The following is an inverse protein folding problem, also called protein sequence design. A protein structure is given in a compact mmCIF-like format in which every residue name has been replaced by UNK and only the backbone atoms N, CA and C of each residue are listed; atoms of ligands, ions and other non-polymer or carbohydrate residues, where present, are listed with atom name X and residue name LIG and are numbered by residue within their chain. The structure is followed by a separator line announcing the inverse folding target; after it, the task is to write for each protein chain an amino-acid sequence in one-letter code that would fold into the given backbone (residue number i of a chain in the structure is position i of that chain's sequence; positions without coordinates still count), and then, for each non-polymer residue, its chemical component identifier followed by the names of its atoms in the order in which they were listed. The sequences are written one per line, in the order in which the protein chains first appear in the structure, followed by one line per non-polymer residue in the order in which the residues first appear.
data_IF_649228529713
#
_entry.id   IF_649228529713
#
_cell.length_a   1.000
_cell.length_b   1.000
_cell.length_c   1.000
_cell.angle_alpha   90.00
_cell.angle_beta   90.00
_cell.angle_gamma   90.00
#
_symmetry.space_group_name_H-M   'P 1'
#
loop_
_entity.id
_entity.type
_entity.pdbx_description
1 polymer ?
#
# COMPACT_ATOMS: atom_id res chain seq x y z
N UNK A 1 -3.20 -13.66 -16.98
CA UNK A 1 -2.41 -12.55 -16.27
C UNK A 1 -3.84 -12.07 -15.28
N UNK A 2 -3.42 -12.11 -14.24
CA UNK A 2 -4.41 -12.01 -13.13
C UNK A 2 -4.34 -10.57 -13.15
N UNK A 3 -5.56 -10.06 -13.34
CA UNK A 3 -6.10 -8.01 -12.72
C UNK A 3 -6.06 -8.42 -11.61
N UNK A 4 -5.02 -7.23 -10.85
CA UNK A 4 -5.00 -7.75 -9.40
C UNK A 4 -6.56 -6.69 -8.75
N UNK A 5 -7.01 -5.95 -9.40
CA UNK A 5 -8.06 -4.99 -8.90
C UNK A 5 -9.54 -6.15 -8.96
N UNK A 6 -9.37 -7.12 -9.61
CA UNK A 6 -10.72 -8.43 -9.77
C UNK A 6 -10.06 -9.31 -8.51
N UNK A 7 -9.26 -9.27 -7.88
CA UNK A 7 -9.01 -10.36 -6.71
C UNK A 7 -9.96 -10.55 -6.07
N UNK A 8 -10.43 -11.61 -5.46
CA UNK A 8 -11.74 -12.12 -4.66
C UNK A 8 -11.95 -11.13 -3.58
N UNK A 9 -10.81 -11.05 -3.01
CA UNK A 9 -10.43 -11.02 -1.06
C UNK A 9 -9.87 -9.66 -1.13
N UNK A 10 -8.94 -8.94 -2.39
CA UNK A 10 -7.85 -8.00 -2.13
C UNK A 10 -7.80 -6.63 -3.13
N UNK A 11 -8.82 -7.28 -4.15
CA UNK A 11 -8.95 -6.16 -5.05
C UNK A 11 -9.11 -4.49 -5.00
N UNK A 12 -10.07 -4.84 -3.93
CA UNK A 12 -10.04 -3.33 -3.54
C UNK A 12 -9.23 -2.89 -2.78
N UNK A 13 -7.86 -3.41 -2.01
CA UNK A 13 -7.02 -2.80 -1.48
C UNK A 13 -5.82 -2.73 -2.88
N UNK A 14 -5.77 -3.79 -3.60
CA UNK A 14 -4.59 -3.29 -4.93
C UNK A 14 -5.42 -2.47 -5.37
N UNK A 15 -6.45 -1.86 -5.78
CA UNK A 15 -6.88 -0.80 -6.24
C UNK A 15 -6.48 0.76 -5.81
N UNK A 16 -6.68 0.48 -4.37
CA UNK A 16 -6.62 1.65 -3.53
C UNK A 16 -5.13 1.49 -3.35
N UNK A 17 -4.08 0.66 -3.35
CA UNK A 17 -2.39 0.75 -3.13
C UNK A 17 -2.05 1.99 -4.38
N UNK A 18 -2.74 0.95 -5.94
CA UNK A 18 -2.44 1.10 -7.30
C UNK A 18 -2.91 2.94 -7.12
N UNK A 19 -4.16 2.90 -7.16
CA UNK A 19 -4.74 4.50 -7.53
C UNK A 19 -3.67 5.46 -6.41
N UNK A 20 -3.79 4.88 -5.71
CA UNK A 20 -2.86 6.64 -4.57
C UNK A 20 -1.18 6.39 -4.98
N UNK A 21 -1.08 6.21 -6.23
CA UNK A 21 0.54 5.71 -5.93
C UNK A 21 0.92 7.43 -7.14
N UNK A 22 1.82 8.51 -6.13
CA UNK A 22 1.68 9.70 -7.11
C UNK A 22 3.07 8.91 -8.29
N UNK A 23 2.45 8.89 -9.22
CA UNK A 23 3.48 8.64 -10.17
C UNK A 23 3.98 9.91 -11.11
N UNK A 24 4.39 10.57 -10.00
CA UNK A 24 4.81 11.87 -10.70
C UNK A 24 6.13 11.31 -11.97
N UNK A 25 7.33 10.89 -11.73
CA UNK A 25 8.35 10.76 -11.91
C UNK A 25 8.00 9.69 -13.64
N UNK A 26 6.72 8.48 -13.49
CA UNK A 26 6.85 7.70 -14.61
C UNK A 26 6.27 7.79 -15.69
N UNK A 27 6.31 7.41 -16.95
CA UNK A 27 5.39 7.39 -17.98
C UNK A 27 4.02 7.43 -17.37
N UNK A 28 2.94 7.96 -18.71
CA UNK A 28 1.69 8.00 -18.43
C UNK A 28 1.10 6.60 -18.50
N UNK A 29 1.85 5.96 -19.36
CA UNK A 29 1.28 4.51 -19.40
C UNK A 29 2.22 3.13 -18.53
N UNK A 30 2.57 3.45 -17.45
CA UNK A 30 3.41 2.77 -16.73
C UNK A 30 2.69 1.66 -16.38
N UNK A 31 3.19 0.79 -16.02
CA UNK A 31 2.61 -0.73 -15.73
C UNK A 31 2.08 -0.37 -14.18
N UNK A 32 1.28 -1.35 -13.90
CA UNK A 32 1.31 -1.61 -12.32
C UNK A 32 2.42 -1.99 -11.57
N UNK A 33 3.28 -3.07 -12.45
CA UNK A 33 4.82 -3.35 -11.77
C UNK A 33 5.21 -2.09 -11.75
N UNK A 34 5.66 -1.54 -12.47
CA UNK A 34 6.34 -0.16 -12.74
C UNK A 34 5.94 0.65 -11.41
N UNK A 35 4.72 1.00 -11.66
CA UNK A 35 3.59 1.72 -10.39
C UNK A 35 4.66 1.54 -9.09
N UNK A 36 4.23 0.01 -8.65
CA UNK A 36 4.57 -0.55 -7.71
C UNK A 36 6.38 -0.37 -7.16
N UNK A 37 7.20 -0.89 -8.41
CA UNK A 37 9.02 -0.76 -8.12
C UNK A 37 9.18 0.42 -7.93
N UNK A 38 8.47 1.51 -8.48
CA UNK A 38 8.50 2.97 -7.91
C UNK A 38 8.66 3.54 -6.18
N UNK A 39 7.18 2.61 -5.61
CA UNK A 39 7.30 2.95 -4.36
C UNK A 39 8.75 2.54 -3.53
N UNK A 40 9.64 1.37 -3.95
CA UNK A 40 10.84 0.66 -3.51
C UNK A 40 12.28 1.73 -3.86
N UNK A 41 12.17 2.44 -5.33
CA UNK A 41 13.14 2.97 -5.28
C UNK A 41 13.07 4.34 -5.07
N UNK A 42 11.38 4.98 -4.84
CA UNK A 42 11.56 6.09 -3.37
C UNK A 42 11.81 5.70 -1.98
N UNK A 43 11.53 4.52 -1.93
CA UNK A 43 12.25 3.93 -0.40
C UNK A 43 13.85 4.42 -0.41
N UNK A 44 14.39 3.88 -1.71
CA UNK A 44 15.64 3.67 -1.57
C UNK A 44 16.30 5.18 -1.69
N UNK A 45 15.79 5.67 -2.30
CA UNK A 45 16.27 7.33 -2.38
C UNK A 45 15.78 8.11 -0.95
N UNK A 46 14.76 8.18 -0.23
CA UNK A 46 14.05 8.89 0.91
C UNK A 46 14.07 8.66 2.18
N UNK A 47 14.23 7.41 2.20
CA UNK A 47 14.00 6.61 3.74
C UNK A 47 15.44 6.30 4.40
N UNK A 48 15.53 7.30 5.27
CA UNK A 48 17.17 7.45 5.51
C UNK A 48 17.34 6.13 7.10
N UNK A 49 16.81 5.64 7.51
CA UNK A 49 16.38 4.63 8.73
C UNK A 49 16.81 3.12 7.73
N UNK A 50 16.89 3.09 6.86
CA UNK A 50 17.22 1.74 6.32
C UNK A 50 17.71 0.49 7.33
N UNK A 51 18.38 0.54 7.58
CA UNK A 51 19.22 -0.21 8.35
C UNK A 51 18.72 -0.62 10.09
N UNK A 52 17.58 -0.14 10.17
CA UNK A 52 16.38 -0.87 11.53
C UNK A 52 15.69 -1.43 10.88
N UNK A 53 15.72 -2.08 10.40
CA UNK A 53 14.74 -2.89 9.49
C UNK A 53 15.10 -4.76 9.01
N UNK A 54 14.95 -5.23 9.70
CA UNK A 54 15.23 -6.79 9.02
C UNK A 54 14.22 -7.22 7.96
N UNK A 55 13.19 -6.71 8.06
CA UNK A 55 11.76 -7.48 7.34
C UNK A 55 11.53 -6.18 6.52
N UNK A 56 10.84 -6.36 5.43
CA UNK A 56 10.53 -5.45 4.39
C UNK A 56 9.36 -4.89 4.50
N UNK A 57 8.53 -5.84 5.10
CA UNK A 57 7.08 -5.20 5.88
C UNK A 57 6.98 -4.14 7.18
N UNK A 58 8.17 -4.17 7.71
CA UNK A 58 8.16 -3.40 8.69
C UNK A 58 8.97 -2.05 8.01
N UNK A 59 10.23 -2.08 7.37
CA UNK A 59 10.71 -1.12 6.87
C UNK A 59 9.41 -0.39 5.81
N UNK A 60 8.47 -0.93 5.01
CA UNK A 60 7.68 -0.19 4.80
C UNK A 60 6.96 0.43 4.85
N UNK A 61 5.81 -0.47 6.38
CA UNK A 61 5.32 0.59 7.09
C UNK A 61 5.67 1.51 7.56
N UNK A 62 7.13 1.90 8.09
CA UNK A 62 7.99 2.74 8.74
C UNK A 62 8.27 3.85 7.46
N UNK A 63 8.29 3.71 6.74
CA UNK A 63 8.59 4.54 5.43
C UNK A 63 6.98 5.07 4.98
N UNK A 64 5.86 4.53 5.03
CA UNK A 64 4.71 4.78 4.32
C UNK A 64 4.23 6.10 5.27
N UNK A 65 4.77 5.24 6.75
CA UNK A 65 4.39 6.30 8.43
C UNK A 65 5.13 7.76 8.22
N UNK A 66 5.85 8.28 7.16
CA UNK A 66 6.72 9.24 6.90
C UNK A 66 5.88 10.06 5.54
N UNK A 67 4.87 9.70 5.25
CA UNK A 67 4.33 10.33 4.07
C UNK A 67 4.95 10.59 3.21
N UNK A 68 5.59 9.59 2.50
CA UNK A 68 6.33 10.07 1.29
C UNK A 68 5.47 10.04 -0.26
N UNK A 69 6.92 10.75 -0.68
CA UNK A 69 5.51 12.08 -1.42
C UNK A 69 4.74 10.87 -2.66
N UNK A 70 5.69 10.03 -3.13
CA UNK A 70 5.04 8.88 -4.02
C UNK A 70 4.26 8.54 -4.04
N UNK A 71 3.43 8.38 -2.35
CA UNK A 71 1.77 7.79 -2.87
C UNK A 71 1.04 8.94 -1.81
N UNK A 72 -0.35 8.82 -1.99
CA UNK A 72 -0.77 9.75 -1.37
C UNK A 72 -2.08 9.21 -0.28
N UNK A 73 -1.28 8.22 0.50
CA UNK A 73 -2.31 7.57 1.10
C UNK A 73 -2.95 8.63 2.42
N UNK A 74 -4.38 8.23 2.92
CA UNK A 74 -4.46 8.98 4.30
C UNK A 74 -3.96 8.49 5.53
N UNK A 75 -3.91 9.88 5.89
CA UNK A 75 -2.92 10.02 7.57
C UNK A 75 -4.37 10.41 8.45
N UNK A 76 -4.87 11.04 8.24
CA UNK A 76 -6.24 11.02 9.46
C UNK A 76 -6.67 9.82 9.83
N UNK A 77 -7.21 9.63 10.97
CA UNK A 77 -8.19 8.96 11.16
C UNK A 77 -9.22 8.65 11.04
N UNK A 78 -9.91 9.86 10.59
CA UNK A 78 -11.21 9.86 10.08
C UNK A 78 -11.15 9.46 8.82
N UNK A 79 -10.56 9.81 7.88
CA UNK A 79 -10.48 9.47 6.49
C UNK A 79 -9.72 7.44 6.40
N UNK A 80 -8.81 7.50 7.64
CA UNK A 80 -8.55 6.18 7.46
C UNK A 80 -9.52 4.92 7.83
N UNK A 81 -10.39 5.46 8.84
CA UNK A 81 -11.60 4.69 9.31
C UNK A 81 -12.76 4.50 8.10
N UNK A 82 -12.52 5.74 7.39
CA UNK A 82 -13.08 5.96 6.00
C UNK A 82 -13.63 4.42 4.88
N UNK A 83 -11.54 4.46 4.58
CA UNK A 83 -11.14 3.51 3.73
C UNK A 83 -11.41 1.76 4.76
N UNK A 84 -11.22 1.73 6.21
CA UNK A 84 -11.67 0.74 6.55
C UNK A 84 -13.35 0.52 6.66
N UNK A 85 -14.28 1.25 6.66
CA UNK A 85 -15.56 1.04 6.61
C UNK A 85 -15.38 0.32 4.77
N UNK A 86 -15.24 1.01 4.02
CA UNK A 86 -15.62 0.67 2.43
C UNK A 86 -15.05 -0.52 2.40
N UNK A 87 -13.61 -1.67 3.33
CA UNK A 87 -12.83 -2.41 2.89
C UNK A 87 -13.71 -3.66 4.42
N UNK A 88 -14.85 -3.04 4.96
CA UNK A 88 -15.42 -3.80 5.77
C UNK A 88 -14.58 -4.33 7.05
N UNK A 89 -13.71 -3.63 7.32
CA UNK A 89 -12.80 -3.26 8.85
C UNK A 89 -13.17 -2.81 9.87
N UNK A 90 -14.03 -1.59 9.70
CA UNK A 90 -14.63 -0.59 10.63
C UNK A 90 -16.25 -0.76 10.53
N UNK A 91 -16.64 -0.81 11.38
CA UNK A 91 -18.03 -0.80 11.68
C UNK A 91 -18.23 0.67 13.04
N UNK A 92 -19.55 1.72 12.82
CA UNK A 92 -19.42 2.31 14.02
C UNK A 92 -20.03 1.76 15.49
N UNK A 93 -20.66 0.54 15.30
CA UNK A 93 -20.75 -0.73 16.27
C UNK A 93 -19.65 -1.29 17.13
N UNK A 94 -18.60 -0.95 16.69
CA UNK A 94 -17.66 -1.89 16.55
C UNK A 94 -16.06 -0.67 16.72
N UNK A 95 -16.44 -0.07 17.65
CA UNK A 95 -15.07 1.06 18.18
C UNK A 95 -13.75 -0.06 18.32
N UNK A 96 -13.52 -1.07 18.94
CA UNK A 96 -12.37 -2.01 19.02
C UNK A 96 -12.19 -2.27 17.94
N UNK A 97 -12.94 -2.97 16.73
CA UNK A 97 -12.25 -3.14 15.84
C UNK A 97 -11.63 -2.19 14.56
N UNK A 98 -13.03 -1.55 15.16
CA UNK A 98 -12.13 0.17 13.71
C UNK A 98 -10.22 0.60 14.54
N UNK A 99 -10.42 0.93 15.63
CA UNK A 99 -9.24 1.15 16.46
C UNK A 99 -8.14 0.23 15.70
N UNK A 100 -8.18 -1.15 15.84
CA UNK A 100 -7.11 -2.01 15.86
C UNK A 100 -6.83 -2.04 14.17
N UNK A 101 -8.21 -1.15 13.25
CA UNK A 101 -7.45 -1.07 11.69
C UNK A 101 -6.96 0.01 11.27
N UNK A 102 -7.03 1.06 12.24
CA UNK A 102 -6.23 2.28 12.09
C UNK A 102 -5.05 1.94 12.46
N UNK A 103 -4.78 1.37 13.66
CA UNK A 103 -3.11 1.36 14.26
C UNK A 103 -2.87 0.48 13.39
N UNK A 104 -3.04 -0.74 12.23
CA UNK A 104 -2.42 -1.10 11.52
C UNK A 104 -3.13 -0.55 9.93
N UNK A 105 -3.04 0.31 10.00
CA UNK A 105 -3.24 0.68 8.64
C UNK A 105 -2.25 0.35 7.81
N UNK A 106 -0.87 0.99 8.00
CA UNK A 106 0.30 1.08 7.25
C UNK A 106 0.80 -0.08 6.81
N UNK A 107 0.82 -1.01 7.83
CA UNK A 107 0.92 -2.42 7.94
C UNK A 107 0.20 -3.45 6.73
N UNK A 108 -1.24 -3.50 6.94
CA UNK A 108 -1.53 -3.47 5.85
C UNK A 108 -1.41 -3.05 4.54
N UNK A 109 -1.03 -1.91 3.90
CA UNK A 109 -0.74 -1.58 2.67
C UNK A 109 0.83 -1.75 2.54
N UNK A 110 1.97 -1.91 3.94
CA UNK A 110 3.65 -2.73 3.13
C UNK A 110 3.25 -4.16 2.91
N UNK A 111 1.84 -4.78 3.63
CA UNK A 111 1.71 -6.21 2.98
C UNK A 111 0.59 -6.40 1.68
N UNK A 112 0.02 -5.44 1.26
CA UNK A 112 -0.65 -5.55 0.08
C UNK A 112 0.44 -4.95 -1.24
N UNK A 113 1.07 -3.83 -0.87
CA UNK A 113 2.03 -3.63 -1.82
C UNK A 113 3.04 -5.05 -1.75
N UNK A 114 3.46 -5.51 -1.26
CA UNK A 114 4.44 -6.59 -1.16
C UNK A 114 3.81 -7.85 -1.92
N UNK A 115 2.74 -7.85 -1.77
CA UNK A 115 2.06 -9.16 -2.08
C UNK A 115 1.64 -8.87 -3.77
N UNK A 116 1.09 -7.62 -4.05
CA UNK A 116 1.25 -6.92 -5.71
C UNK A 116 2.53 -6.99 -6.30
N UNK A 117 3.57 -6.75 -5.51
CA UNK A 117 4.66 -7.02 -6.63
C UNK A 117 5.13 -8.36 -6.80
N UNK A 118 4.99 -9.54 -5.98
CA UNK A 118 5.32 -10.57 -6.12
C UNK A 118 4.49 -11.23 -7.34
N UNK A 119 2.99 -10.99 -7.44
CA UNK A 119 2.08 -11.23 -8.32
C UNK A 119 2.51 -10.86 -9.42
N UNK A 120 2.52 -9.47 -9.39
CA UNK A 120 3.09 -9.24 -10.81
C UNK A 120 4.48 -9.51 -11.84
N UNK A 121 5.53 -9.45 -10.95
CA UNK A 121 6.52 -10.38 -11.09
C UNK A 121 6.58 -11.33 -11.78
N UNK A 122 5.94 -12.44 -11.31
CA UNK A 122 5.39 -13.49 -11.23
C UNK A 122 4.77 -13.19 -12.67
N UNK A 123 3.99 -12.65 -13.42
CA UNK A 123 3.36 -12.33 -14.27
C UNK A 123 4.19 -12.19 -15.45
N UNK A 124 5.10 -10.83 -14.86
CA UNK A 124 6.11 -11.02 -15.88
C UNK A 124 7.24 -11.77 -16.88
N UNK A 125 7.53 -12.79 -15.92
CA UNK A 125 8.30 -13.82 -16.26
C UNK A 125 8.16 -15.11 -16.75
N UNK A 126 6.72 -14.89 -17.24
CA UNK A 126 6.32 -15.49 -18.23
C UNK A 126 5.79 -15.15 -19.16
#
# INVERSE_FOLDING_TARGET
MENLREHPRFGKMYAYVLDNIDAYNLPKDATDLEKINFIYSEYDREYINKDWHEWWVDALEAYLKTMPTCTNYQFTVGYIMEVGKDWGYCDVSDSKKSWKFVNHYYYILAIIIIRARRILMQQNSN
#
